data_IF_007978341412
#
_entry.id   IF_007978341412
#
_cell.length_a   1.000
_cell.length_b   1.000
_cell.length_c   1.000
_cell.angle_alpha   90.00
_cell.angle_beta   90.00
_cell.angle_gamma   90.00
#
_symmetry.space_group_name_H-M   'P 1'
#
loop_
_entity.id
_entity.type
_entity.pdbx_description
1 polymer ?
#
# COMPACT_ATOMS: atom_id res chain seq x y z
N UNK A 1 -19.21 -2.34 6.98
CA UNK A 1 -18.49 -1.97 5.92
C UNK A 1 -16.81 -1.50 6.68
N UNK A 2 -15.28 -1.58 6.13
CA UNK A 2 -14.69 -1.23 7.00
C UNK A 2 -13.57 -0.08 6.04
N UNK A 3 -12.95 0.99 6.45
CA UNK A 3 -11.91 1.59 5.86
C UNK A 3 -10.98 1.24 6.77
N UNK A 4 -9.72 0.83 5.58
CA UNK A 4 -8.36 0.68 6.29
C UNK A 4 -7.44 2.07 5.64
N UNK A 5 -6.63 2.31 6.73
CA UNK A 5 -6.06 3.77 6.42
C UNK A 5 -4.42 2.97 6.73
N UNK A 6 -3.54 3.31 5.95
CA UNK A 6 -2.05 3.38 6.15
C UNK A 6 -1.68 4.63 7.40
N UNK A 7 -1.22 4.52 8.52
CA UNK A 7 -0.57 5.68 9.01
C UNK A 7 1.17 5.13 9.34
N UNK A 8 1.98 5.89 7.90
CA UNK A 8 2.87 6.01 7.90
C UNK A 8 3.66 5.58 8.83
N UNK A 9 3.68 6.78 9.67
CA UNK A 9 4.29 7.71 10.67
C UNK A 9 4.51 6.38 11.74
N UNK A 10 3.58 5.66 12.09
CA UNK A 10 2.62 5.01 13.15
C UNK A 10 3.05 3.34 12.88
N UNK A 11 3.75 2.69 11.76
CA UNK A 11 3.81 1.88 10.94
C UNK A 11 3.13 0.44 11.03
N UNK A 12 1.54 1.10 10.92
CA UNK A 12 0.48 0.54 11.04
C UNK A 12 -0.56 0.68 10.05
N UNK A 13 -1.54 -0.01 9.85
CA UNK A 13 -2.45 -0.24 9.42
C UNK A 13 -3.75 0.12 10.46
N UNK A 14 -4.84 1.03 10.06
CA UNK A 14 -5.68 0.65 10.98
C UNK A 14 -7.17 0.85 10.27
N UNK A 15 -8.38 0.35 10.95
CA UNK A 15 -9.09 0.34 10.88
C UNK A 15 -10.23 0.80 11.20
N UNK A 16 -11.89 1.27 10.58
CA UNK A 16 -12.96 2.17 10.98
C UNK A 16 -13.76 0.75 10.47
N UNK A 17 -14.89 1.05 11.10
CA UNK A 17 -16.34 0.58 10.54
C UNK A 17 -17.21 1.65 10.12
N UNK A 18 -17.32 1.43 8.96
CA UNK A 18 -18.30 2.52 8.55
C UNK A 18 -19.97 2.04 8.67
N UNK A 19 -20.41 3.23 9.29
CA UNK A 19 -21.73 3.04 9.70
C UNK A 19 -23.07 3.49 8.63
N UNK A 20 -23.37 2.81 8.45
CA UNK A 20 -25.31 3.38 7.18
C UNK A 20 -24.91 4.96 7.25
N UNK A 21 -24.98 5.43 7.98
CA UNK A 21 -24.76 7.08 7.66
C UNK A 21 -23.64 7.51 6.91
N UNK A 22 -22.71 6.56 6.93
CA UNK A 22 -20.74 6.88 6.31
C UNK A 22 -19.88 7.58 7.80
N UNK A 23 -20.48 7.94 9.36
CA UNK A 23 -19.59 7.92 9.99
C UNK A 23 -18.69 7.02 10.45
N UNK A 24 -17.83 7.42 10.81
CA UNK A 24 -16.17 6.34 11.26
C UNK A 24 -16.76 5.78 12.84
N UNK A 25 -16.41 4.73 12.97
CA UNK A 25 -16.43 3.86 14.68
C UNK A 25 -15.52 2.72 14.81
N UNK A 26 -15.02 2.32 15.66
CA UNK A 26 -14.68 1.34 16.16
C UNK A 26 -13.10 1.39 15.50
N UNK A 27 -12.36 2.37 16.28
CA UNK A 27 -10.99 2.58 15.67
C UNK A 27 -10.14 1.30 16.25
N UNK A 28 -9.59 0.63 15.02
CA UNK A 28 -8.73 -0.69 15.75
C UNK A 28 -7.40 -0.81 15.20
N UNK A 29 -6.17 -1.20 15.38
CA UNK A 29 -4.96 -1.50 14.83
C UNK A 29 -5.41 -2.93 13.91
N UNK A 30 -5.66 -2.21 12.81
CA UNK A 30 -5.51 -3.93 11.58
C UNK A 30 -4.45 -4.64 11.42
N UNK A 31 -3.18 -4.18 11.05
CA UNK A 31 -1.82 -4.73 11.30
C UNK A 31 -1.11 -3.49 11.75
N UNK A 32 -0.22 -4.76 12.18
CA UNK A 32 1.37 -3.79 13.01
C UNK A 32 2.20 -4.08 12.15
N UNK A 33 3.12 -3.35 11.28
CA UNK A 33 4.16 -3.36 10.64
C UNK A 33 5.47 -3.47 10.57
N UNK A 34 6.05 -3.36 12.09
CA UNK A 34 7.42 -3.16 12.61
C UNK A 34 8.09 -2.27 12.11
N UNK A 35 8.53 -2.23 11.29
CA UNK A 35 9.14 -1.39 10.11
C UNK A 35 9.36 -1.24 8.57
N UNK A 36 8.17 -1.36 8.78
CA UNK A 36 7.28 -1.06 7.43
C UNK A 36 6.55 -0.04 7.42
N UNK A 37 6.89 1.18 6.43
CA UNK A 37 6.24 2.59 6.32
C UNK A 37 5.24 2.31 5.59
N UNK A 38 4.27 2.27 5.30
CA UNK A 38 2.75 2.36 4.64
C UNK A 38 2.17 3.73 4.26
N UNK A 39 2.91 3.56 3.18
CA UNK A 39 2.35 4.92 2.45
C UNK A 39 0.99 4.56 0.88
N UNK A 40 0.61 4.39 -0.18
CA UNK A 40 -0.79 4.21 -0.91
C UNK A 40 -0.49 2.69 -1.01
N UNK A 41 -2.10 2.08 -0.69
CA UNK A 41 -2.69 0.87 -0.36
C UNK A 41 -3.44 0.50 -1.57
N UNK A 42 -4.01 -0.61 -1.96
CA UNK A 42 -4.91 -1.04 -1.97
C UNK A 42 -4.98 -2.89 -1.41
N UNK A 43 -6.35 -2.88 -1.73
CA UNK A 43 -6.86 -4.72 -1.19
C UNK A 43 -6.79 -5.47 -2.64
N UNK A 44 -6.44 -6.92 -1.91
CA UNK A 44 -7.49 -8.15 -2.78
C UNK A 44 -8.42 -8.63 -2.77
N UNK A 45 -8.85 -9.50 -3.60
CA UNK A 45 -10.02 -10.45 -3.07
C UNK A 45 -9.80 -11.29 -2.36
N UNK A 46 -8.61 -11.97 -2.07
CA UNK A 46 -8.31 -12.73 -0.81
C UNK A 46 -8.46 -11.76 0.65
N UNK A 47 -8.81 -10.17 0.55
CA UNK A 47 -8.98 -9.67 1.78
C UNK A 47 -7.78 -9.23 2.48
N UNK A 48 -6.17 -9.68 1.61
CA UNK A 48 -5.05 -8.87 1.89
C UNK A 48 -5.12 -7.46 1.48
N UNK A 49 -4.19 -6.73 2.32
CA UNK A 49 -3.77 -5.32 1.99
C UNK A 49 -2.42 -5.27 1.16
N UNK A 50 -2.22 -5.12 -0.18
CA UNK A 50 -0.83 -4.47 -0.63
C UNK A 50 -0.52 -2.92 -0.21
N UNK A 51 0.54 -2.56 0.44
CA UNK A 51 1.14 -1.17 0.88
C UNK A 51 2.45 -0.95 0.44
N UNK A 52 2.67 0.31 -0.42
CA UNK A 52 3.86 0.70 -1.09
C UNK A 52 4.51 1.24 0.60
N UNK A 53 5.80 1.20 0.08
CA UNK A 53 6.84 2.22 1.33
C UNK A 53 7.85 2.38 0.49
N UNK A 54 8.16 3.70 0.95
CA UNK A 54 9.30 4.69 0.14
C UNK A 54 10.78 4.40 1.14
N UNK A 55 10.65 4.15 2.29
CA UNK A 55 12.14 4.12 2.80
C UNK A 55 12.77 2.70 2.21
N UNK A 56 12.28 1.68 2.26
CA UNK A 56 12.45 0.67 2.04
C UNK A 56 12.20 0.29 0.64
N UNK A 57 11.87 0.45 0.00
CA UNK A 57 12.12 0.37 -1.52
C UNK A 57 11.69 -0.99 -1.74
N UNK A 58 9.50 -0.80 -1.26
CA UNK A 58 9.01 -1.95 -1.52
C UNK A 58 7.32 -1.80 -1.58
N UNK A 59 7.08 -2.94 -2.06
CA UNK A 59 5.50 -2.88 -1.77
C UNK A 59 5.54 -4.57 -1.01
N UNK A 60 4.49 -4.57 0.18
CA UNK A 60 4.47 -5.87 0.84
C UNK A 60 3.02 -6.07 0.97
N UNK A 61 2.92 -7.16 0.26
CA UNK A 61 1.45 -7.74 0.83
C UNK A 61 1.27 -9.07 2.40
N UNK A 62 0.59 -7.92 2.88
CA UNK A 62 -0.15 -8.44 4.23
C UNK A 62 -1.54 -9.38 4.65
N UNK A 63 -1.71 -10.10 5.59
CA UNK A 63 -3.13 -10.43 6.00
C UNK A 63 -3.25 -9.39 6.94
N UNK A 64 -4.27 -9.03 7.64
CA UNK A 64 -5.38 -8.47 8.64
C UNK A 64 -4.55 -9.46 10.11
N UNK A 65 -3.65 -8.31 11.04
CA UNK A 65 -2.51 -8.60 12.04
C UNK A 65 -1.55 -8.50 11.55
N UNK A 66 -1.07 -8.02 10.31
CA UNK A 66 0.51 -7.63 9.84
C UNK A 66 1.21 -8.69 9.25
N UNK A 67 1.08 -10.11 9.14
CA UNK A 67 1.44 -11.14 8.78
C UNK A 67 2.14 -11.00 6.97
N UNK A 68 3.06 -11.06 6.67
CA UNK A 68 3.32 -10.68 5.27
C UNK A 68 3.68 -12.32 4.38
N UNK A 69 2.43 -11.71 3.37
CA UNK A 69 2.01 -12.75 2.85
C UNK A 69 3.53 -12.69 0.87
N UNK A 70 3.60 -11.24 0.49
CA UNK A 70 4.23 -11.38 -0.40
C UNK A 70 5.06 -10.53 -0.43
N UNK A 71 6.41 -9.72 -1.16
CA UNK A 71 6.76 -8.51 -1.34
C UNK A 71 7.13 -8.54 -2.50
N UNK A 72 7.69 -7.19 -3.09
CA UNK A 72 8.10 -6.68 -4.55
C UNK A 72 8.83 -5.40 -4.11
N UNK A 73 10.14 -5.98 -4.55
CA UNK A 73 11.27 -5.13 -4.39
C UNK A 73 11.59 -4.05 -5.38
N UNK A 74 11.97 -3.08 -5.14
CA UNK A 74 12.22 -1.51 -6.66
C UNK A 74 13.39 -1.25 -6.44
N UNK A 75 14.27 -0.73 -7.47
CA UNK A 75 15.65 -0.12 -7.38
C UNK A 75 15.05 1.37 -6.40
N UNK A 76 13.44 2.26 -6.09
CA UNK A 76 13.65 3.22 -5.55
C UNK A 76 12.57 3.45 -4.75
N UNK A 77 11.96 4.58 -4.01
CA UNK A 77 10.99 4.40 -3.12
C UNK A 77 9.22 4.29 -3.84
N UNK A 78 8.65 3.48 -3.23
CA UNK A 78 7.16 3.14 -3.99
C UNK A 78 6.22 4.09 -2.79
N UNK A 79 6.03 4.25 -3.57
CA UNK A 79 4.83 5.79 -3.07
C UNK A 79 3.68 5.07 -2.96
N UNK A 80 2.89 4.73 -4.41
CA UNK A 80 1.40 4.10 -4.21
C UNK A 80 1.63 2.61 -5.36
N UNK A 81 0.22 1.76 -4.87
CA UNK A 81 0.41 0.41 -5.50
C UNK A 81 -1.30 0.37 -5.77
N UNK A 82 -1.40 0.07 -6.65
CA UNK A 82 -3.37 -0.72 -6.83
C UNK A 82 -2.94 -1.62 -8.04
N UNK A 83 -3.54 -2.51 -7.56
CA UNK A 83 -4.27 -3.90 -8.45
C UNK A 83 -5.29 -3.79 -10.08
N UNK A 84 -4.83 -4.50 -10.65
CA UNK A 84 -4.80 -4.05 -11.86
C UNK A 84 -5.28 -4.63 -13.26
N UNK A 85 -5.35 -4.77 -14.81
CA UNK A 85 -4.93 -5.05 -15.30
C UNK A 85 -6.62 -5.58 -16.07
N UNK A 86 -6.30 -6.82 -17.20
CA UNK A 86 -7.80 -7.69 -17.78
C UNK A 86 -8.19 -8.56 -16.71
N UNK A 87 -7.27 -9.11 -15.60
CA UNK A 87 -7.74 -10.23 -15.32
C UNK A 87 -7.40 -9.95 -13.60
N UNK A 88 -7.34 -8.16 -13.17
CA UNK A 88 -6.74 -8.07 -12.27
C UNK A 88 -5.41 -8.46 -11.48
N UNK A 89 -4.94 -8.89 -11.88
CA UNK A 89 -3.64 -9.60 -11.02
C UNK A 89 -2.12 -8.44 -11.55
N UNK A 90 -2.04 -7.83 -12.36
CA UNK A 90 -0.96 -6.87 -12.35
C UNK A 90 -1.39 -6.05 -11.11
N UNK A 91 0.30 -5.89 -10.15
CA UNK A 91 0.33 -5.09 -9.34
C UNK A 91 0.96 -3.92 -10.06
N UNK A 92 0.23 -2.25 -10.24
CA UNK A 92 0.91 -0.81 -11.15
C UNK A 92 1.49 -0.41 -9.41
N UNK A 93 2.76 -0.12 -9.17
CA UNK A 93 3.26 0.79 -8.52
C UNK A 93 4.15 2.05 -8.84
N UNK A 94 3.43 3.09 -8.21
CA UNK A 94 3.83 4.27 -8.88
C UNK A 94 5.77 4.32 -7.89
N UNK A 95 6.16 4.73 -8.28
CA UNK A 95 7.86 4.25 -7.50
C UNK A 95 8.82 6.14 -8.22
N UNK A 96 9.61 6.24 -7.18
CA UNK A 96 10.79 7.44 -7.75
C UNK A 96 11.96 7.80 -6.76
N UNK A 97 12.95 8.34 -7.21
CA UNK A 97 14.59 7.97 -6.16
C UNK A 97 13.50 9.32 -5.05
N UNK A 98 13.45 8.63 -3.48
CA UNK A 98 13.37 8.94 -2.50
C UNK A 98 14.82 9.64 -1.83
N UNK A 99 14.85 10.96 -1.61
CA UNK A 99 16.00 11.03 -1.03
C UNK A 99 15.83 12.08 0.13
N UNK A 100 15.07 12.28 0.90
CA UNK A 100 14.14 12.93 2.04
C UNK A 100 13.87 14.57 1.51
N UNK A 101 12.86 14.52 2.51
CA UNK A 101 12.47 15.90 2.40
C UNK A 101 13.11 17.25 1.82
N UNK A 102 14.46 17.93 2.06
CA UNK A 102 15.43 18.45 1.75
C UNK A 102 15.26 18.26 0.03
N UNK A 103 15.15 17.24 -0.49
CA UNK A 103 15.50 17.23 -1.81
C UNK A 103 14.07 17.10 -2.71
N UNK A 104 12.79 17.13 -2.12
CA UNK A 104 11.82 16.89 -3.09
C UNK A 104 11.86 18.22 -3.98
N UNK A 105 12.28 19.18 -4.27
CA UNK A 105 12.48 19.63 -5.54
C UNK A 105 13.66 19.72 -6.31
N UNK A 106 14.05 18.93 -7.38
CA UNK A 106 14.67 18.36 -8.20
C UNK A 106 14.47 18.35 -9.75
N UNK A 107 15.78 18.78 -10.57
CA UNK A 107 15.10 18.85 -11.70
C UNK A 107 15.40 16.67 -12.15
N UNK A 108 15.98 16.16 -11.81
CA UNK A 108 15.50 14.53 -11.89
C UNK A 108 14.27 13.97 -11.47
N UNK A 109 13.84 13.74 -13.18
CA UNK A 109 12.88 13.21 -13.16
C UNK A 109 12.75 11.78 -13.13
N UNK A 110 12.78 11.49 -11.87
CA UNK A 110 12.81 9.85 -11.33
C UNK A 110 11.89 8.54 -11.62
N UNK A 111 10.75 9.78 -10.97
CA UNK A 111 9.34 8.94 -11.45
C UNK A 111 9.55 7.64 -12.40
N UNK A 112 8.63 6.53 -12.43
CA UNK A 112 8.27 5.23 -12.76
C UNK A 112 6.77 4.78 -12.60
N UNK A 113 6.31 4.01 -13.35
CA UNK A 113 5.11 3.15 -13.22
C UNK A 113 5.75 1.86 -13.87
N UNK A 114 5.74 0.81 -12.21
CA UNK A 114 6.52 -0.19 -12.68
C UNK A 114 5.23 -1.22 -12.65
N UNK A 115 5.33 -2.46 -13.14
CA UNK A 115 4.24 -3.54 -13.23
C UNK A 115 4.47 -4.69 -13.18
N UNK A 116 4.10 -5.38 -12.34
CA UNK A 116 4.65 -6.76 -11.66
C UNK A 116 2.96 -7.66 -11.65
N UNK A 117 3.25 -9.22 -11.72
CA UNK A 117 1.94 -9.83 -11.52
C UNK A 117 2.14 -10.33 -10.18
N UNK A 118 0.86 -10.55 -9.89
CA UNK A 118 0.37 -10.31 -8.45
C UNK A 118 -0.60 -11.60 -8.00
N UNK A 119 -0.07 -12.02 -7.10
CA UNK A 119 -0.62 -13.73 -6.56
C UNK A 119 -2.25 -13.60 -6.14
N UNK A 120 -2.91 -12.39 -6.08
CA UNK A 120 -4.54 -12.25 -6.18
C UNK A 120 -4.93 -11.30 -7.15
N UNK A 121 -6.40 -11.28 -7.49
CA UNK A 121 -6.59 -10.41 -8.07
C UNK A 121 -7.14 -8.92 -7.04
N UNK A 122 -7.35 -7.80 -7.76
CA UNK A 122 -8.09 -6.60 -6.80
C UNK A 122 -9.14 -6.61 -6.90
N UNK A 123 -9.88 -6.16 -5.30
CA UNK A 123 -11.00 -5.98 -4.26
C UNK A 123 -11.78 -4.50 -5.27
N UNK A 124 -12.82 -4.36 -5.40
CA UNK A 124 -13.87 -3.19 -5.43
C UNK A 124 -13.42 -2.75 -6.81
N UNK A 125 -13.67 -1.54 -7.12
CA UNK A 125 -14.12 -1.00 -8.20
C UNK A 125 -12.50 -0.19 -8.27
N UNK A 126 -11.88 -0.42 -9.61
CA UNK A 126 -10.57 0.70 -10.00
C UNK A 126 -10.52 1.87 -9.49
#
# INVERSE_FOLDING_TARGET
KTLIVAESHANRLTAFDIAADGSLANRRRWADLGNGFPDGICLDAEGAVWYADVPNRHCVRVREGGAMLDSVDADRGCFACMLGGVDGKTLFIVAAEWRGFEHMISDARTGQVLSIEASAPGAGWP
#
